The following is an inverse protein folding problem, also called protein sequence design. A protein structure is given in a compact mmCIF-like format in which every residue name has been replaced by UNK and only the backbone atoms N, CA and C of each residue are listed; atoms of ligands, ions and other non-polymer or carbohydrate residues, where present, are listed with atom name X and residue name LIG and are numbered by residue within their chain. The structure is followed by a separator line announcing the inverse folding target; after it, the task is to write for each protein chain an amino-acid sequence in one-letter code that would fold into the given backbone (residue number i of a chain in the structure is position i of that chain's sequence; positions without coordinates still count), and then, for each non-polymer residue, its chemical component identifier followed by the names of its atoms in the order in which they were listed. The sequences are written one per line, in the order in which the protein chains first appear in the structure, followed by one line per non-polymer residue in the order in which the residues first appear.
data_IF_500125585567
#
_entry.id   IF_500125585567
#
_cell.length_a   1.000
_cell.length_b   1.000
_cell.length_c   1.000
_cell.angle_alpha   90.00
_cell.angle_beta   90.00
_cell.angle_gamma   90.00
#
_symmetry.space_group_name_H-M   'P 1'
#
loop_
_entity.id
_entity.type
_entity.pdbx_description
1 polymer ?
#
# COMPACT_ATOMS: atom_id res chain seq x y z
N UNK A 1 3.98 3.84 -26.91
CA UNK A 1 4.09 3.35 -25.99
C UNK A 1 2.60 2.96 -25.81
N UNK A 2 2.28 1.48 -25.21
CA UNK A 2 0.89 0.95 -25.49
C UNK A 2 0.20 0.39 -24.00
N UNK A 3 -0.59 0.85 -23.43
CA UNK A 3 -0.97 -0.01 -22.40
C UNK A 3 -2.49 -0.89 -22.69
N UNK A 4 -2.41 -1.97 -22.37
CA UNK A 4 -3.43 -2.95 -22.23
C UNK A 4 -3.56 -3.82 -21.03
N UNK A 5 -5.13 -3.72 -20.81
CA UNK A 5 -5.39 -4.53 -19.95
C UNK A 5 -6.22 -5.66 -20.33
N UNK A 6 -5.25 -6.65 -19.89
CA UNK A 6 -5.14 -8.11 -20.48
C UNK A 6 -5.10 -8.30 -21.40
N UNK A 7 -6.14 -8.35 -22.85
CA UNK A 7 -6.24 -8.03 -24.11
C UNK A 7 -6.73 -7.09 -24.32
N UNK A 8 -7.26 -6.18 -23.96
CA UNK A 8 -8.19 -4.98 -24.36
C UNK A 8 -7.19 -3.40 -24.35
N UNK A 9 -6.97 -2.89 -25.26
CA UNK A 9 -5.94 -1.60 -25.47
C UNK A 9 -6.75 -1.25 -24.53
N UNK A 10 -6.03 0.20 -23.77
CA UNK A 10 -6.72 0.85 -23.11
C UNK A 10 -6.57 2.31 -23.38
N UNK A 11 -7.99 3.25 -23.47
CA UNK A 11 -7.69 4.58 -23.95
C UNK A 11 -6.90 5.26 -23.39
N UNK A 12 -6.06 5.63 -23.75
CA UNK A 12 -5.01 6.82 -23.97
C UNK A 12 -5.54 8.20 -22.85
N UNK A 13 -6.57 8.18 -22.55
CA UNK A 13 -6.83 9.55 -21.53
C UNK A 13 -6.76 8.81 -20.21
N UNK A 14 -7.39 7.58 -19.94
CA UNK A 14 -7.45 6.60 -18.26
C UNK A 14 -5.91 6.60 -17.74
N UNK A 15 -5.27 6.91 -18.57
CA UNK A 15 -3.24 7.01 -18.00
C UNK A 15 -2.10 7.94 -18.70
N UNK A 16 -1.24 7.78 -18.14
CA UNK A 16 -0.40 8.95 -18.74
C UNK A 16 0.79 7.96 -18.24
N UNK A 17 1.80 7.74 -19.23
CA UNK A 17 3.27 7.08 -19.15
C UNK A 17 4.23 8.41 -19.22
N UNK A 18 4.95 8.63 -18.62
CA UNK A 18 6.23 9.38 -18.36
C UNK A 18 7.77 8.68 -18.13
N UNK A 19 8.44 9.23 -19.45
CA UNK A 19 9.72 8.05 -19.28
C UNK A 19 10.70 8.73 -17.96
N UNK A 20 11.08 8.45 -16.91
CA UNK A 20 11.90 8.44 -16.31
C UNK A 20 13.61 7.78 -15.92
N UNK A 21 13.86 8.20 -16.45
CA UNK A 21 15.87 7.32 -17.08
C UNK A 21 15.45 6.30 -17.73
N UNK A 22 16.09 5.13 -17.41
CA UNK A 22 15.54 4.31 -17.28
C UNK A 22 14.14 3.16 -17.19
N UNK A 23 13.61 3.89 -16.20
CA UNK A 23 12.01 3.71 -15.82
C UNK A 23 10.78 4.23 -16.32
N UNK A 24 9.72 3.68 -16.49
CA UNK A 24 8.68 3.56 -17.56
C UNK A 24 7.67 4.07 -15.94
N UNK A 25 7.28 5.14 -15.65
CA UNK A 25 6.35 5.36 -15.30
C UNK A 25 5.09 5.31 -15.63
N UNK A 26 4.35 4.47 -15.13
CA UNK A 26 2.65 4.49 -15.04
C UNK A 26 1.85 5.48 -14.80
N UNK A 27 0.58 6.17 -14.82
CA UNK A 27 -0.19 6.70 -13.79
C UNK A 27 -1.30 6.76 -14.58
N UNK A 28 -2.32 5.71 -13.81
CA UNK A 28 -3.75 5.62 -14.15
C UNK A 28 -4.57 6.78 -13.59
N UNK A 29 -5.25 7.58 -14.19
CA UNK A 29 -6.15 8.01 -13.97
C UNK A 29 -7.59 8.42 -13.52
N UNK A 30 -8.20 9.02 -12.19
CA UNK A 30 -9.79 8.40 -11.73
C UNK A 30 -9.78 7.01 -11.47
N UNK A 31 -8.59 6.51 -11.00
CA UNK A 31 -8.51 4.71 -10.18
C UNK A 31 -9.62 4.21 -9.75
N UNK A 32 -10.18 3.74 -10.14
CA UNK A 32 -11.15 2.83 -9.47
C UNK A 32 -11.44 0.83 -9.04
N UNK A 33 -11.68 0.64 -8.37
CA UNK A 33 -11.91 -0.58 -7.40
C UNK A 33 -11.54 -1.63 -8.87
N UNK A 34 -12.53 -1.17 -9.63
CA UNK A 34 -12.97 -2.17 -10.73
C UNK A 34 -12.00 -2.08 -11.68
N UNK A 35 -10.38 -1.47 -11.89
CA UNK A 35 -9.10 -1.13 -12.29
C UNK A 35 -8.25 -2.21 -11.91
N UNK A 36 -8.49 -2.97 -10.76
CA UNK A 36 -7.31 -4.15 -10.42
C UNK A 36 -7.44 -5.16 -11.46
N UNK A 37 -6.34 -5.55 -11.78
CA UNK A 37 -5.91 -6.57 -12.90
C UNK A 37 -4.68 -6.86 -13.46
N UNK A 38 -4.37 -7.23 -14.81
CA UNK A 38 -2.93 -7.43 -15.11
C UNK A 38 -3.28 -6.28 -16.37
N UNK A 39 -2.03 -5.86 -16.11
CA UNK A 39 -1.85 -4.42 -16.95
C UNK A 39 -0.11 -4.94 -18.05
N UNK A 40 -0.53 -4.94 -19.05
CA UNK A 40 1.06 -4.77 -20.32
C UNK A 40 0.68 -3.80 -21.21
N UNK A 41 2.31 -3.46 -20.96
CA UNK A 41 3.21 -2.39 -21.64
C UNK A 41 3.70 -2.87 -22.54
N UNK A 42 3.31 -2.20 -23.83
CA UNK A 42 4.05 -2.98 -25.04
C UNK A 42 5.10 -1.29 -25.59
N UNK A 43 6.62 -0.98 -25.52
CA UNK A 43 7.28 -0.63 -26.27
C UNK A 43 7.78 -1.22 -27.30
N UNK A 44 7.31 0.23 -28.51
CA UNK A 44 8.06 -0.11 -29.86
C UNK A 44 9.31 0.26 -29.99
N UNK A 45 10.50 -0.37 -29.96
CA UNK A 45 11.97 -0.01 -30.51
C UNK A 45 11.85 0.53 -31.69
N UNK A 46 12.42 1.35 -32.36
CA UNK A 46 12.30 2.07 -34.15
C UNK A 46 13.73 1.89 -34.00
N UNK A 47 14.53 0.23 -34.99
CA UNK A 47 15.80 0.12 -35.32
C UNK A 47 16.31 -0.05 -36.38
N UNK A 48 16.60 1.16 -37.01
CA UNK A 48 16.75 1.90 -38.52
C UNK A 48 18.07 0.91 -38.31
N UNK A 49 18.81 0.15 -39.25
CA UNK A 49 20.04 -0.75 -39.42
C UNK A 49 20.53 0.41 -41.06
N UNK A 50 21.58 0.90 -40.72
CA UNK A 50 22.32 1.61 -41.43
C UNK A 50 23.18 1.21 -43.05
N UNK A 51 22.78 0.21 -42.86
CA UNK A 51 23.29 -0.67 -44.15
C UNK A 51 22.30 -1.03 -45.28
N UNK A 52 22.52 -0.21 -45.87
CA UNK A 52 22.37 -0.20 -47.23
C UNK A 52 21.09 -1.15 -47.97
N UNK A 53 20.07 -1.38 -46.78
CA UNK A 53 18.66 -1.87 -47.00
C UNK A 53 17.89 -1.18 -46.09
N UNK A 54 17.09 -0.30 -46.71
CA UNK A 54 16.32 0.70 -45.99
C UNK A 54 15.34 -0.58 -44.81
N UNK A 55 15.68 -1.25 -44.54
CA UNK A 55 14.57 -2.51 -43.83
C UNK A 55 14.47 -1.56 -42.36
N UNK A 56 13.08 -1.48 -42.09
CA UNK A 56 13.12 -0.91 -41.08
C UNK A 56 12.08 -2.26 -39.91
N UNK A 57 13.45 -2.91 -39.07
CA UNK A 57 12.79 -3.30 -38.17
C UNK A 57 11.99 -2.89 -36.87
N UNK A 58 10.46 -3.22 -36.25
CA UNK A 58 9.77 -2.72 -34.92
C UNK A 58 10.11 -3.72 -34.40
N UNK A 59 10.94 -3.70 -32.85
CA UNK A 59 10.98 -4.73 -32.18
C UNK A 59 9.64 -4.39 -31.21
N UNK A 60 9.37 -5.12 -30.67
CA UNK A 60 8.69 -4.85 -29.73
C UNK A 60 8.26 -5.68 -28.28
N UNK A 61 8.73 -4.93 -27.06
CA UNK A 61 8.92 -5.36 -26.17
C UNK A 61 7.65 -5.17 -25.34
N UNK A 62 6.82 -6.66 -24.63
CA UNK A 62 5.88 -6.50 -24.07
C UNK A 62 6.23 -7.15 -22.61
N UNK A 63 5.59 -6.03 -21.26
CA UNK A 63 5.86 -6.46 -20.50
C UNK A 63 4.54 -6.58 -19.34
N UNK A 64 4.46 -7.70 -18.70
CA UNK A 64 3.23 -7.34 -17.60
C UNK A 64 3.68 -7.01 -16.34
N UNK A 65 2.53 -6.55 -15.31
CA UNK A 65 2.33 -6.09 -14.30
C UNK A 65 0.86 -6.26 -13.83
N UNK A 66 0.66 -6.44 -12.66
CA UNK A 66 -0.80 -6.55 -12.26
C UNK A 66 -0.58 -5.44 -11.22
N UNK A 67 -1.93 -5.31 -11.33
CA UNK A 67 -2.42 -3.68 -10.40
C UNK A 67 -3.38 -4.22 -9.23
N UNK A 68 -3.24 -3.89 -8.17
CA UNK A 68 -3.85 -3.67 -6.77
C UNK A 68 -4.72 -2.41 -6.26
N UNK A 69 -5.89 -2.15 -6.35
CA UNK A 69 -6.48 -0.85 -6.47
C UNK A 69 -7.14 -1.40 -4.86
N UNK A 70 -6.34 -0.99 -3.83
CA UNK A 70 -7.37 -0.87 -2.50
C UNK A 70 -8.35 0.43 -2.73
N UNK A 71 -9.13 0.04 -1.58
CA UNK A 71 -10.31 1.20 -1.52
C UNK A 71 -10.28 1.71 -0.20
N UNK A 72 -10.44 3.28 -0.32
CA UNK A 72 -9.73 3.37 1.22
C UNK A 72 -10.57 2.78 2.36
N UNK A 73 -11.82 2.54 1.73
CA UNK A 73 -12.75 1.25 2.58
C UNK A 73 -12.01 -0.02 2.84
N UNK A 74 -11.75 -0.37 1.73
CA UNK A 74 -10.35 -2.04 2.19
C UNK A 74 -8.91 -1.04 2.78
N UNK A 75 -8.96 0.07 3.44
CA UNK A 75 -8.04 0.09 4.21
C UNK A 75 -8.61 -0.16 5.60
N UNK A 76 -8.44 -0.82 6.10
CA UNK A 76 -9.01 -0.79 7.29
C UNK A 76 -8.33 0.52 8.33
N UNK A 77 -9.32 1.39 8.82
CA UNK A 77 -8.88 2.05 10.03
C UNK A 77 -8.43 1.18 11.25
N UNK A 78 -7.85 -0.24 10.85
CA UNK A 78 -7.85 -1.53 11.25
C UNK A 78 -6.35 -1.70 11.13
N UNK A 79 -5.74 -0.53 10.69
CA UNK A 79 -4.28 -0.87 10.24
C UNK A 79 -3.05 -0.41 11.31
N UNK A 80 -3.25 0.63 11.98
CA UNK A 80 -2.55 0.58 13.32
C UNK A 80 -2.20 0.15 14.26
N UNK A 81 -1.14 -0.62 14.39
CA UNK A 81 -1.49 -1.63 15.95
C UNK A 81 -1.93 -0.20 17.37
N UNK A 82 -2.78 -0.80 18.53
CA UNK A 82 -2.88 0.60 19.37
C UNK A 82 -0.85 0.57 20.04
N UNK A 83 -0.92 1.93 20.35
CA UNK A 83 0.50 2.34 20.58
C UNK A 83 0.15 2.97 21.90
N UNK A 84 1.09 2.77 22.97
CA UNK A 84 1.27 3.55 24.12
C UNK A 84 1.84 4.75 24.06
N UNK A 85 1.33 5.85 23.85
CA UNK A 85 1.48 7.38 24.25
C UNK A 85 1.92 7.80 25.43
N UNK A 86 1.82 6.92 26.42
CA UNK A 86 1.89 7.06 27.56
C UNK A 86 2.39 5.86 28.31
N UNK A 87 3.36 5.16 28.59
CA UNK A 87 3.38 3.72 29.14
C UNK A 87 3.28 3.83 30.53
N UNK A 88 3.14 2.61 30.96
CA UNK A 88 3.43 2.41 32.86
C UNK A 88 4.76 2.36 33.26
N UNK A 89 4.78 3.33 34.42
CA UNK A 89 5.71 3.59 34.85
C UNK A 89 5.82 3.19 36.30
N UNK A 90 6.94 2.36 37.03
CA UNK A 90 6.88 1.99 38.59
C UNK A 90 6.66 3.27 39.08
N UNK A 91 5.72 3.21 40.32
CA UNK A 91 5.12 3.85 41.39
C UNK A 91 5.91 3.56 43.06
N UNK A 92 6.56 4.14 43.12
CA UNK A 92 6.94 4.32 44.87
C UNK A 92 5.92 4.56 45.68
N UNK A 93 5.27 3.91 46.41
CA UNK A 93 3.84 4.59 47.06
C UNK A 93 4.09 4.18 49.14
N UNK A 94 3.34 4.55 49.96
CA UNK A 94 3.41 4.34 51.34
C UNK A 94 2.40 3.37 51.20
N UNK A 95 2.19 2.55 52.11
CA UNK A 95 1.41 1.34 52.60
C UNK A 95 0.09 2.19 53.10
N UNK A 96 -1.14 1.88 52.63
CA UNK A 96 -2.20 2.62 53.01
C UNK A 96 -3.24 3.61 52.42
N UNK A 97 -2.07 4.27 51.43
CA UNK A 97 -2.70 4.83 50.18
C UNK A 97 -3.11 4.61 49.19
N UNK A 98 -3.54 5.04 48.51
CA UNK A 98 -4.40 4.74 47.61
C UNK A 98 -3.56 5.35 45.88
N UNK A 99 -3.13 4.89 45.04
CA UNK A 99 -2.50 4.78 43.49
C UNK A 99 -3.54 4.33 42.44
N UNK A 100 -3.27 5.43 41.67
CA UNK A 100 -3.60 4.93 39.97
C UNK A 100 -2.44 5.34 39.31
N UNK A 101 -2.47 3.84 38.43
CA UNK A 101 -2.08 3.51 37.31
C UNK A 101 -2.76 4.05 36.60
N UNK A 102 -1.99 5.16 35.47
CA UNK A 102 -2.87 5.36 34.11
C UNK A 102 -1.56 5.12 32.70
N UNK A 103 -2.62 4.79 31.43
CA UNK A 103 -1.54 4.49 30.43
C UNK A 103 -2.30 5.46 29.27
N UNK A 104 -1.93 6.15 28.28
CA UNK A 104 -3.06 6.67 27.15
C UNK A 104 -2.30 6.22 25.98
N UNK A 105 -3.22 5.25 25.44
CA UNK A 105 -3.06 4.41 24.23
C UNK A 105 -3.80 5.06 22.84
N UNK A 106 -3.24 5.32 21.78
CA UNK A 106 -3.73 5.85 20.84
C UNK A 106 -4.11 4.51 19.55
N UNK A 107 -5.23 4.46 19.14
CA UNK A 107 -5.59 3.34 18.45
C UNK A 107 -6.35 3.96 17.44
N UNK A 108 -6.93 3.38 16.54
CA UNK A 108 -8.14 3.87 14.91
C UNK A 108 -9.02 3.20 15.46
N UNK A 109 -8.99 1.68 16.05
CA UNK A 109 -10.44 0.78 16.74
C UNK A 109 -10.21 0.98 18.50
N UNK A 110 -11.66 0.28 18.68
CA UNK A 110 -11.56 0.19 19.99
C UNK A 110 -10.99 -0.86 20.43
N UNK A 111 -9.85 -0.28 21.40
CA UNK A 111 -9.02 -1.54 21.71
C UNK A 111 -9.60 -2.40 23.12
N UNK A 112 -8.99 -3.40 23.31
CA UNK A 112 -9.47 -4.31 24.51
C UNK A 112 -8.37 -4.51 25.29
N UNK A 113 -8.75 -4.21 26.27
CA UNK A 113 -7.38 -3.90 27.67
C UNK A 113 -7.31 -5.26 28.26
N UNK A 114 -6.37 -5.56 28.84
CA UNK A 114 -6.18 -6.40 30.34
C UNK A 114 -5.02 -6.09 31.10
N UNK A 115 -5.46 -6.12 31.98
CA UNK A 115 -4.48 -5.96 33.47
C UNK A 115 -4.00 -7.13 33.68
N UNK A 116 -3.00 -7.53 34.19
CA UNK A 116 -2.57 -8.75 34.65
C UNK A 116 -1.35 -8.21 35.98
N UNK A 117 -1.62 -8.58 37.26
CA UNK A 117 -0.86 -8.72 38.14
C UNK A 117 -0.35 -9.78 38.53
N UNK A 118 0.99 -10.12 38.17
CA UNK A 118 1.80 -11.28 38.64
C UNK A 118 1.22 -12.14 40.04
N UNK A 119 1.53 -13.32 39.66
CA UNK A 119 0.37 -14.39 40.43
C UNK A 119 -1.32 -14.28 40.62
N UNK A 120 -1.73 -13.36 40.09
CA UNK A 120 -3.56 -13.39 40.18
C UNK A 120 -3.92 -13.49 38.91
N UNK A 121 -5.02 -14.35 38.72
CA UNK A 121 -6.16 -14.34 37.83
C UNK A 121 -5.80 -12.56 36.95
N UNK A 122 -6.11 -12.53 35.50
CA UNK A 122 -6.14 -11.18 34.77
C UNK A 122 -8.39 -11.04 34.76
N UNK A 123 -8.07 -9.68 35.37
CA UNK A 123 -9.63 -9.04 35.35
C UNK A 123 -9.72 -8.20 33.56
N UNK A 124 -10.56 -8.67 32.76
CA UNK A 124 -10.67 -8.45 31.90
C UNK A 124 -12.07 -7.09 31.97
N UNK A 125 -11.83 -5.73 31.00
CA UNK A 125 -12.52 -4.98 31.56
C UNK A 125 -13.73 -4.57 29.99
N UNK A 126 -15.03 -4.98 30.00
CA UNK A 126 -15.55 -4.88 28.73
C UNK A 126 -15.74 -3.59 28.30
#
# INVERSE_FOLDING_TARGET
MNIFRGDQLMPSERYSVQPRGNVVQLTLKQSQKDDTGHYSLVAKKLTTNYSDSNDISIEGVRKKIRMNIRDASDDPEEGEPPIFVRRLTDLAVKVGTRTRFLVEIRSSSSPKTVNKIPGRRSLKSH
#
